data_IF_801939181419
#
_entry.id   IF_801939181419
#
_cell.length_a   1.000
_cell.length_b   1.000
_cell.length_c   1.000
_cell.angle_alpha   90.00
_cell.angle_beta   90.00
_cell.angle_gamma   90.00
#
_symmetry.space_group_name_H-M   'P 1'
#
loop_
_entity.id
_entity.type
_entity.pdbx_description
1 polymer ?
#
# COMPACT_ATOMS: atom_id res chain seq x y z
N UNK A 1 7.47 18.38 27.53
CA UNK A 1 6.62 18.84 26.39
C UNK A 1 6.80 18.27 24.79
N UNK A 2 8.41 18.68 24.93
CA UNK A 2 8.99 18.37 23.45
C UNK A 2 8.78 16.56 23.16
N UNK A 3 8.76 16.13 23.94
CA UNK A 3 8.64 14.40 23.51
C UNK A 3 7.32 14.30 23.31
N UNK A 4 6.54 15.01 23.85
CA UNK A 4 4.58 14.77 23.54
C UNK A 4 4.37 15.19 22.82
N UNK A 5 5.08 16.54 21.90
CA UNK A 5 4.33 17.02 20.67
C UNK A 5 5.33 15.99 19.48
N UNK A 6 6.19 15.38 19.40
CA UNK A 6 6.86 14.93 18.37
C UNK A 6 6.12 13.58 18.68
N UNK A 7 5.57 12.69 19.84
CA UNK A 7 4.67 11.56 19.71
C UNK A 7 3.47 11.80 19.05
N UNK A 8 2.70 12.96 18.86
CA UNK A 8 1.86 13.26 18.74
C UNK A 8 2.11 13.75 17.25
N UNK A 9 2.87 14.05 16.55
CA UNK A 9 3.29 14.73 15.34
C UNK A 9 3.47 13.43 14.84
N UNK A 10 4.45 12.31 15.35
CA UNK A 10 4.67 10.81 14.10
C UNK A 10 3.14 10.04 14.13
N UNK A 11 1.95 10.18 15.19
CA UNK A 11 1.06 9.73 15.02
C UNK A 11 0.07 10.01 13.88
N UNK A 12 -0.23 11.36 13.91
CA UNK A 12 -0.86 12.00 12.92
C UNK A 12 0.10 12.06 11.63
N UNK A 13 1.25 12.20 10.79
CA UNK A 13 1.68 11.50 10.05
C UNK A 13 1.44 10.72 9.81
N UNK A 14 1.42 9.16 10.10
CA UNK A 14 1.06 7.80 9.81
C UNK A 14 -0.22 7.68 9.93
N UNK A 15 -0.97 8.04 10.81
CA UNK A 15 -2.76 8.17 10.10
C UNK A 15 -2.71 8.96 8.64
N UNK A 16 -2.20 10.44 8.85
CA UNK A 16 -2.35 10.86 7.53
C UNK A 16 -1.99 10.32 6.26
N UNK A 17 -0.24 9.25 6.46
CA UNK A 17 -0.01 8.87 4.93
C UNK A 17 -1.25 7.39 5.05
N UNK A 18 -1.70 6.70 5.55
CA UNK A 18 -2.40 5.69 5.64
C UNK A 18 -4.02 6.06 4.63
N UNK A 19 -4.54 7.50 5.84
CA UNK A 19 -5.65 7.81 4.81
C UNK A 19 -5.52 8.45 3.55
N UNK A 20 -3.86 8.76 2.68
CA UNK A 20 -3.65 8.91 1.52
C UNK A 20 -4.18 7.92 1.13
N UNK A 21 -3.15 6.90 1.52
CA UNK A 21 -3.03 5.38 0.74
C UNK A 21 -4.51 5.07 0.83
N UNK A 22 -5.44 5.55 1.57
CA UNK A 22 -6.93 4.67 1.45
C UNK A 22 -7.96 5.59 -0.13
N UNK A 23 -7.66 6.90 0.18
CA UNK A 23 -7.97 7.99 -0.78
C UNK A 23 -7.60 7.40 -2.24
N UNK A 24 -6.00 6.93 -2.36
CA UNK A 24 -5.57 6.64 -3.85
C UNK A 24 -5.78 5.08 -4.23
N UNK A 25 -6.84 4.54 -3.33
CA UNK A 25 -7.10 2.98 -2.97
C UNK A 25 -8.19 3.44 -3.67
N UNK A 26 -9.36 4.03 -2.81
CA UNK A 26 -10.92 4.38 -3.44
C UNK A 26 -11.03 5.44 -4.75
N UNK A 27 -9.97 6.42 -4.98
CA UNK A 27 -9.57 6.74 -6.29
C UNK A 27 -9.37 6.57 -7.36
N UNK A 28 -9.02 4.95 -7.38
CA UNK A 28 -8.04 4.27 -8.37
C UNK A 28 -9.27 3.61 -9.02
N UNK A 29 -10.54 3.38 -8.49
CA UNK A 29 -11.56 2.67 -9.50
C UNK A 29 -11.13 0.69 -9.26
N UNK A 30 -11.28 0.77 -7.56
CA UNK A 30 -10.99 -0.83 -7.69
C UNK A 30 -12.10 -1.65 -7.57
N UNK A 31 -13.21 -1.33 -8.20
CA UNK A 31 -14.27 -1.92 -8.23
C UNK A 31 -14.50 -2.49 -9.49
N UNK A 32 -13.70 -2.38 -10.69
CA UNK A 32 -13.99 -2.70 -12.00
C UNK A 32 -13.81 -3.80 -12.22
N UNK A 33 -12.77 -4.92 -11.25
CA UNK A 33 -12.09 -5.63 -11.87
C UNK A 33 -11.82 -7.63 -11.22
N UNK A 34 -13.30 -8.81 -11.59
CA UNK A 34 -12.51 -9.50 -10.85
C UNK A 34 -11.11 -10.43 -11.13
N UNK A 35 -9.89 -9.71 -11.51
CA UNK A 35 -9.06 -10.57 -11.70
C UNK A 35 -7.66 -10.27 -10.25
N UNK A 36 -8.01 -9.18 -9.57
CA UNK A 36 -7.34 -8.94 -8.49
C UNK A 36 -8.09 -9.01 -7.58
N UNK A 37 -9.17 -9.63 -6.88
CA UNK A 37 -9.92 -9.23 -6.01
C UNK A 37 -9.30 -9.72 -4.63
N UNK A 38 -8.56 -10.48 -4.29
CA UNK A 38 -7.77 -11.26 -3.28
C UNK A 38 -6.61 -9.87 -2.95
N UNK A 39 -6.09 -9.46 -3.92
CA UNK A 39 -5.05 -8.44 -3.92
C UNK A 39 -5.95 -7.19 -3.57
N UNK A 40 -6.49 -6.70 -3.78
CA UNK A 40 -7.94 -5.85 -3.67
C UNK A 40 -8.24 -5.67 -1.83
N UNK A 41 -8.50 -7.02 -1.56
CA UNK A 41 -9.08 -7.29 -0.16
C UNK A 41 -8.12 -7.34 0.79
N UNK A 42 -6.77 -7.65 0.48
CA UNK A 42 -5.80 -7.73 1.32
C UNK A 42 -5.31 -6.24 1.35
N UNK A 43 -5.25 -5.53 -0.02
CA UNK A 43 -4.82 -3.64 0.44
C UNK A 43 -6.16 -3.09 1.15
N UNK A 44 -7.12 -3.58 0.65
CA UNK A 44 -8.45 -2.50 1.81
C UNK A 44 -7.79 -3.11 2.97
N UNK A 45 -7.70 -4.43 3.37
CA UNK A 45 -8.02 -4.84 4.94
C UNK A 45 -6.46 -4.26 6.24
N UNK A 46 -5.51 -4.10 5.02
CA UNK A 46 -4.47 -3.54 5.45
C UNK A 46 -4.48 -2.42 5.68
N UNK A 47 -5.25 -1.06 4.96
CA UNK A 47 -5.63 0.33 5.19
C UNK A 47 -6.76 0.43 6.39
N UNK A 48 -7.66 -0.17 5.69
CA UNK A 48 -8.40 -0.53 6.91
C UNK A 48 -8.49 -0.30 8.52
N UNK A 49 -7.99 -1.71 8.42
CA UNK A 49 -7.01 -2.01 10.03
C UNK A 49 -6.03 -0.64 10.75
N UNK A 50 -5.37 -0.23 9.61
CA UNK A 50 -4.41 0.55 10.21
C UNK A 50 -5.67 2.15 10.41
N UNK A 51 -6.87 2.29 10.13
CA UNK A 51 -7.26 3.01 10.44
C UNK A 51 -7.99 2.43 12.09
N UNK A 52 -8.82 1.88 11.76
CA UNK A 52 -10.18 1.66 12.75
C UNK A 52 -9.60 1.21 13.85
N UNK A 53 -8.00 0.33 13.80
CA UNK A 53 -7.17 -0.05 15.55
C UNK A 53 -7.05 1.40 16.37
N UNK A 54 -6.31 2.08 15.54
CA UNK A 54 -5.76 3.66 16.21
C UNK A 54 -7.26 4.29 16.70
N UNK A 55 -8.17 4.18 16.18
CA UNK A 55 -9.54 5.04 16.73
C UNK A 55 -10.10 4.11 17.64
N UNK A 56 -10.16 2.75 17.45
CA UNK A 56 -10.56 2.13 18.74
C UNK A 56 -9.48 2.12 19.70
N UNK A 57 -8.15 2.19 19.95
CA UNK A 57 -7.60 2.46 20.95
C UNK A 57 -7.66 3.78 21.74
N UNK A 58 -7.49 4.79 20.75
CA UNK A 58 -8.25 6.23 21.50
C UNK A 58 -9.49 6.26 21.61
N UNK A 59 -10.19 5.32 21.28
CA UNK A 59 -11.94 5.77 22.19
C UNK A 59 -11.58 5.11 23.53
N UNK A 60 -11.07 3.67 24.09
CA UNK A 60 -10.86 3.15 24.90
C UNK A 60 -10.18 4.45 25.92
N UNK A 61 -9.22 4.83 25.57
CA UNK A 61 -8.39 6.14 26.58
C UNK A 61 -9.39 7.23 26.71
N UNK A 62 -10.10 7.33 26.15
CA UNK A 62 -11.27 8.76 26.52
C UNK A 62 -12.59 7.78 27.29
N UNK A 63 -12.73 6.77 27.19
CA UNK A 63 -13.51 6.01 28.28
C UNK A 63 -13.05 5.67 29.23
N UNK A 64 -11.82 5.50 29.57
CA UNK A 64 -10.85 4.89 30.73
C UNK A 64 -11.16 3.56 31.03
N UNK A 65 -11.55 2.98 30.34
CA UNK A 65 -11.30 1.23 30.17
C UNK A 65 -9.61 1.02 30.11
N UNK A 66 -9.19 0.76 30.96
CA UNK A 66 -7.88 0.18 30.97
C UNK A 66 -7.55 -0.96 30.16
N UNK A 67 -6.77 -0.73 28.92
CA UNK A 67 -6.62 -1.41 27.82
C UNK A 67 -4.82 -1.85 28.58
N UNK A 68 -4.45 -2.80 28.39
CA UNK A 68 -3.48 -3.42 28.91
C UNK A 68 -1.90 -3.38 27.97
N UNK A 69 -1.66 -3.11 28.70
CA UNK A 69 -0.44 -2.15 27.54
C UNK A 69 0.53 -3.11 26.23
N UNK A 70 0.45 -4.68 26.97
CA UNK A 70 0.44 -5.71 26.20
C UNK A 70 -0.10 -6.12 24.51
N UNK A 71 -1.38 -4.94 25.09
CA UNK A 71 -2.54 -5.92 24.03
C UNK A 71 -2.44 -4.31 22.79
N UNK A 72 -1.83 -3.42 23.91
CA UNK A 72 -1.41 -2.07 22.79
C UNK A 72 -0.13 -2.27 21.67
N UNK A 73 0.64 -3.02 22.48
CA UNK A 73 1.70 -2.83 21.68
C UNK A 73 1.58 -4.50 20.86
N UNK A 74 0.93 -5.62 20.95
CA UNK A 74 0.56 -6.53 19.68
C UNK A 74 -0.02 -6.04 18.91
N UNK A 75 -1.31 -4.98 18.88
CA UNK A 75 -1.43 -4.06 17.57
C UNK A 75 -0.22 -3.07 17.07
N UNK A 76 0.05 -2.16 17.74
CA UNK A 76 1.47 -1.45 16.83
C UNK A 76 2.54 -2.87 16.46
N UNK A 77 2.87 -3.77 16.80
CA UNK A 77 3.79 -5.07 16.09
C UNK A 77 2.93 -5.08 15.32
N UNK A 78 1.59 -5.95 14.99
CA UNK A 78 1.17 -6.04 14.48
C UNK A 78 0.78 -5.27 12.99
N UNK A 79 0.74 -4.27 13.23
CA UNK A 79 -0.28 -2.78 12.32
C UNK A 79 1.38 -2.66 11.36
N UNK A 80 2.93 -2.59 12.01
CA UNK A 80 3.90 -2.50 11.26
C UNK A 80 4.16 -3.70 10.44
N UNK A 81 3.98 -5.00 11.05
CA UNK A 81 3.49 -6.38 10.03
C UNK A 81 2.83 -5.97 8.89
N UNK A 82 1.74 -5.90 9.42
CA UNK A 82 0.85 -5.54 7.79
C UNK A 82 0.99 -4.70 7.16
N UNK A 83 1.66 -3.58 7.59
CA UNK A 83 2.23 -2.19 6.67
C UNK A 83 3.25 -3.05 5.70
N UNK A 84 4.59 -3.21 6.46
CA UNK A 84 5.39 -4.02 5.28
C UNK A 84 4.78 -5.29 4.83
N UNK A 85 4.55 -6.09 4.88
CA UNK A 85 3.97 -6.86 4.11
C UNK A 85 3.33 -6.47 3.13
N UNK A 86 2.40 -5.95 3.15
CA UNK A 86 1.31 -5.15 2.26
C UNK A 86 2.41 -4.57 1.26
N UNK A 87 3.18 -3.95 1.59
CA UNK A 87 3.92 -3.00 0.70
C UNK A 87 5.09 -3.62 0.02
N UNK A 88 5.83 -4.53 0.93
CA UNK A 88 6.51 -5.21 0.07
C UNK A 88 5.76 -6.19 -1.08
N UNK A 89 4.60 -6.80 -0.98
CA UNK A 89 3.53 -7.77 -1.88
C UNK A 89 3.54 -6.63 -3.17
N UNK A 90 3.21 -5.42 -2.93
CA UNK A 90 2.71 -4.44 -3.92
C UNK A 90 4.05 -3.80 -5.04
N UNK A 91 5.12 -3.83 -4.45
CA UNK A 91 6.50 -3.55 -4.78
C UNK A 91 7.24 -4.70 -5.38
N UNK A 92 7.13 -5.31 -4.84
CA UNK A 92 7.15 -7.10 -5.68
C UNK A 92 6.64 -7.67 -6.71
N UNK A 93 5.40 -7.16 -6.29
CA UNK A 93 4.61 -7.79 -7.96
C UNK A 93 4.91 -7.06 -9.69
N UNK A 94 5.10 -5.51 -8.94
CA UNK A 94 5.53 -4.65 -9.57
C UNK A 94 6.77 -4.67 -11.20
N UNK A 95 8.03 -5.23 -9.52
CA UNK A 95 9.16 -5.26 -10.10
C UNK A 95 9.12 -6.64 -10.81
N UNK A 96 8.32 -7.70 -10.66
CA UNK A 96 8.06 -8.69 -11.71
C UNK A 96 7.38 -8.98 -12.83
N UNK A 97 6.53 -7.51 -12.48
CA UNK A 97 5.60 -7.38 -14.12
C UNK A 97 6.84 -6.91 -14.90
N UNK A 98 7.54 -5.91 -14.39
CA UNK A 98 8.83 -5.08 -14.86
C UNK A 98 9.48 -6.09 -15.61
N UNK A 99 10.32 -7.19 -14.76
CA UNK A 99 11.50 -7.57 -14.83
C UNK A 99 10.70 -8.85 -16.33
N UNK A 100 9.43 -9.25 -16.41
CA UNK A 100 8.92 -10.06 -17.36
C UNK A 100 8.95 -8.74 -18.50
N UNK A 101 8.04 -8.16 -18.56
CA UNK A 101 8.14 -7.10 -19.36
C UNK A 101 9.70 -6.94 -20.59
N UNK A 102 10.85 -6.91 -19.58
CA UNK A 102 12.10 -6.69 -20.02
C UNK A 102 12.23 -7.88 -20.56
N UNK A 103 12.25 -9.25 -19.68
CA UNK A 103 12.99 -10.80 -20.56
C UNK A 103 11.99 -10.89 -22.17
N UNK A 104 10.51 -10.36 -21.89
CA UNK A 104 9.98 -10.23 -23.38
C UNK A 104 10.40 -9.33 -24.48
N UNK A 105 10.53 -8.28 -23.99
CA UNK A 105 11.33 -6.90 -24.85
C UNK A 105 12.77 -7.41 -24.99
N UNK A 106 14.05 -8.27 -24.75
CA UNK A 106 14.97 -8.83 -25.19
C UNK A 106 15.14 -9.67 -26.41
N UNK A 107 13.86 -10.19 -26.70
CA UNK A 107 13.62 -10.93 -27.83
C UNK A 107 13.00 -9.99 -29.50
N UNK A 108 14.06 -9.11 -29.59
CA UNK A 108 13.77 -8.61 -31.32
C UNK A 108 15.04 -8.98 -31.78
N UNK A 109 15.89 -9.52 -32.42
CA UNK A 109 16.62 -10.23 -33.40
C UNK A 109 16.79 -11.10 -34.90
N UNK A 110 15.69 -12.06 -34.43
CA UNK A 110 15.11 -12.82 -35.93
C UNK A 110 13.72 -13.33 -36.67
N UNK A 111 12.77 -11.60 -36.03
CA UNK A 111 11.36 -12.40 -36.84
C UNK A 111 10.80 -10.87 -37.63
N UNK A 112 11.69 -9.77 -37.79
CA UNK A 112 11.18 -8.89 -38.56
C UNK A 112 10.95 -8.79 -40.00
N UNK A 113 11.15 -9.59 -40.56
CA UNK A 113 10.79 -9.97 -41.90
C UNK A 113 9.87 -10.34 -42.58
N UNK A 114 8.76 -10.82 -41.71
CA UNK A 114 7.66 -11.45 -42.44
C UNK A 114 5.97 -11.51 -42.11
N UNK A 115 5.84 -10.04 -41.94
CA UNK A 115 4.39 -9.66 -41.27
C UNK A 115 4.22 -8.46 -41.50
N UNK A 116 4.34 -7.69 -42.37
CA UNK A 116 4.15 -6.44 -43.04
C UNK A 116 2.78 -7.27 -43.57
N UNK A 117 1.76 -7.31 -43.37
CA UNK A 117 0.28 -7.31 -43.23
C UNK A 117 -0.81 -7.35 -42.38
N UNK A 118 -1.00 -6.66 -41.63
CA UNK A 118 -2.46 -6.40 -41.04
C UNK A 118 -2.51 -5.32 -39.82
N UNK A 119 -2.42 -4.06 -40.87
CA UNK A 119 -3.64 -3.01 -40.27
C UNK A 119 -4.62 -2.98 -39.59
N UNK A 120 -5.08 -3.22 -38.94
CA UNK A 120 -6.50 -3.22 -38.58
C UNK A 120 -6.59 -2.78 -37.01
N UNK A 121 -6.80 -1.54 -37.09
CA UNK A 121 -6.99 -0.49 -36.16
C UNK A 121 -7.88 -0.77 -35.44
N UNK A 122 -7.88 -1.22 -33.70
CA UNK A 122 -8.60 -1.42 -33.05
C UNK A 122 -8.52 -0.84 -31.98
N UNK A 123 -9.08 0.74 -31.46
CA UNK A 123 -9.02 1.45 -30.45
C UNK A 123 -9.49 1.42 -29.06
N UNK A 124 -10.08 0.15 -28.87
CA UNK A 124 -10.22 -0.43 -27.55
C UNK A 124 -9.30 -1.51 -26.93
N UNK A 125 -7.94 -1.84 -27.75
CA UNK A 125 -7.00 -2.60 -27.45
C UNK A 125 -5.96 -1.59 -26.50
N UNK A 126 -5.88 -0.11 -27.02
CA UNK A 126 -4.79 0.88 -26.59
C UNK A 126 -5.46 1.65 -25.47
N UNK A 127 -6.93 1.83 -25.16
CA UNK A 127 -7.09 2.40 -24.17
C UNK A 127 -7.15 1.22 -22.36
N UNK A 128 -7.38 -0.14 -22.84
CA UNK A 128 -7.51 -0.82 -22.11
C UNK A 128 -5.65 -0.77 -21.37
N UNK A 129 -4.88 -1.06 -22.40
CA UNK A 129 -3.20 -0.86 -21.93
C UNK A 129 -2.85 0.64 -21.26
N UNK A 130 -3.47 1.42 -21.28
CA UNK A 130 -3.25 2.77 -21.06
C UNK A 130 -3.64 2.84 -19.39
N UNK A 131 -4.75 2.33 -19.05
CA UNK A 131 -5.91 2.11 -17.67
C UNK A 131 -4.69 1.57 -16.59
N UNK A 132 -4.54 -0.07 -17.02
CA UNK A 132 -4.07 -0.97 -16.62
C UNK A 132 -2.54 -0.25 -15.75
N UNK A 133 -1.95 0.48 -16.60
CA UNK A 133 -0.37 1.21 -16.36
C UNK A 133 -0.92 2.49 -15.24
N UNK A 134 -1.64 3.35 -15.72
CA UNK A 134 -2.02 4.00 -14.35
C UNK A 134 -2.83 3.45 -12.88
N UNK A 135 -2.95 1.91 -13.07
CA UNK A 135 -3.72 1.94 -12.05
C UNK A 135 -2.33 0.94 -11.66
N UNK A 136 -1.23 0.15 -12.01
CA UNK A 136 -0.11 -0.13 -11.20
C UNK A 136 0.90 0.52 -10.89
N UNK A 137 0.76 1.84 -11.29
CA UNK A 137 1.26 2.89 -10.85
C UNK A 137 1.16 3.46 -9.21
N UNK A 138 -0.63 3.10 -9.33
CA UNK A 138 -1.56 3.60 -8.19
C UNK A 138 -1.07 2.65 -6.96
N UNK A 139 -1.09 1.09 -7.46
CA UNK A 139 -0.74 0.14 -6.01
C UNK A 139 0.46 0.60 -5.71
N UNK A 140 1.52 0.59 -6.55
CA UNK A 140 2.74 1.10 -6.79
C UNK A 140 3.27 2.27 -5.37
N UNK A 141 2.40 3.36 -6.09
CA UNK A 141 2.63 4.53 -4.49
C UNK A 141 1.91 3.89 -3.04
N UNK A 142 0.87 3.21 -3.64
CA UNK A 142 0.04 2.81 -2.18
C UNK A 142 1.12 2.27 -1.26
N UNK A 143 1.80 0.96 -2.35
CA UNK A 143 3.19 0.43 -1.47
C UNK A 143 3.99 1.20 -0.96
N UNK A 144 4.33 2.15 -1.72
CA UNK A 144 5.44 2.67 -0.95
C UNK A 144 4.81 3.66 0.34
N UNK A 145 3.90 4.50 0.09
CA UNK A 145 3.00 5.43 1.50
C UNK A 145 2.83 4.68 2.59
N UNK A 146 2.89 2.91 2.29
CA UNK A 146 2.05 2.19 3.31
C UNK A 146 3.72 1.86 3.92
N UNK A 147 4.79 1.75 3.19
CA UNK A 147 6.20 1.16 3.59
C UNK A 147 6.68 2.29 4.55
N UNK A 148 6.36 3.44 4.06
CA UNK A 148 6.83 4.91 4.77
C UNK A 148 5.77 5.16 6.20
N UNK A 149 4.63 4.66 6.12
CA UNK A 149 3.86 4.48 7.38
C UNK A 149 3.99 3.39 8.19
N UNK A 150 4.75 2.50 7.92
CA UNK A 150 5.08 1.05 9.09
C UNK A 150 6.36 1.91 9.37
N UNK A 151 7.32 2.46 8.56
CA UNK A 151 8.75 2.95 9.08
C UNK A 151 8.18 4.02 9.84
N UNK A 152 7.56 5.39 9.81
CA UNK A 152 7.10 6.23 10.78
C UNK A 152 6.18 5.50 12.22
N UNK A 153 5.33 4.40 12.17
CA UNK A 153 4.82 3.35 13.10
C UNK A 153 6.37 2.52 14.13
N UNK A 154 7.26 2.02 13.05
CA UNK A 154 8.49 1.60 14.08
C UNK A 154 9.07 2.44 14.52
N UNK A 155 9.42 3.95 14.40
CA UNK A 155 9.88 4.78 14.75
C UNK A 155 8.76 5.04 16.15
N UNK A 156 7.70 5.47 16.00
CA UNK A 156 6.76 5.82 17.33
C UNK A 156 6.86 4.66 18.46
N UNK A 157 7.62 2.77 17.40
CA UNK A 157 7.41 2.26 18.66
C UNK A 157 8.67 2.25 19.37
N UNK A 158 9.78 2.61 18.96
CA UNK A 158 11.21 2.93 19.28
C UNK A 158 11.60 3.90 20.14
N UNK A 159 10.64 4.81 19.64
CA UNK A 159 10.27 6.24 20.23
C UNK A 159 9.66 5.49 21.86
N UNK A 160 8.98 5.04 21.97
CA UNK A 160 8.40 4.59 23.27
C UNK A 160 8.70 3.47 23.80
N UNK A 161 9.44 2.61 23.47
CA UNK A 161 10.10 1.82 24.41
C UNK A 161 11.48 2.33 24.92
N UNK A 162 12.14 3.17 23.99
CA UNK A 162 13.71 4.10 24.89
C UNK A 162 13.24 5.47 25.36
N UNK A 163 11.32 5.46 25.91
CA UNK A 163 11.41 6.19 26.55
C UNK A 163 10.40 5.65 28.03
N UNK A 164 10.58 4.59 28.40
CA UNK A 164 9.66 3.63 29.00
C UNK A 164 10.65 3.30 29.71
#
# INVERSE_FOLDING_TARGET
>A
MVKRIVEIVLQLTSIGLVIAAAGLWAGAGVDARPRHRDEQTLVGGAIWSQIIIPIGLMISKIVEEPIDIFVQGYYVVTGICLLWLTSAFLIAHEMQWLSRQRANSTAPMIRSLRSSRQLSRNPRVVSSHTMISQFDRAYYAIGIICFVAGAVKLSELIFAIVKS
#
